data_IF_173562618473
#
_entry.id   IF_173562618473
#
_cell.length_a   1.000
_cell.length_b   1.000
_cell.length_c   1.000
_cell.angle_alpha   90.00
_cell.angle_beta   90.00
_cell.angle_gamma   90.00
#
_symmetry.space_group_name_H-M   'P 1'
#
loop_
_entity.id
_entity.type
_entity.pdbx_description
1 polymer ?
#
# COMPACT_ATOMS: atom_id res chain seq x y z
N UNK A 1 9.90 -16.91 -3.66
CA UNK A 1 8.55 -17.07 -3.88
C UNK A 1 8.03 -17.57 -2.78
N UNK A 2 7.42 -17.08 -1.88
CA UNK A 2 6.20 -17.51 -0.92
C UNK A 2 5.67 -16.66 -0.43
N UNK A 3 4.10 -15.77 -1.42
CA UNK A 3 4.04 -14.99 -0.55
C UNK A 3 1.87 -14.98 -1.02
N UNK A 4 1.27 -15.09 0.01
CA UNK A 4 0.04 -15.75 0.32
C UNK A 4 -0.71 -14.33 1.13
N UNK A 5 -2.12 -14.03 0.52
CA UNK A 5 -3.36 -13.00 1.05
C UNK A 5 -2.92 -11.51 1.04
N UNK A 6 -1.57 -11.23 -0.14
CA UNK A 6 -1.58 -10.12 -0.39
C UNK A 6 -2.28 -9.17 -1.50
N UNK A 7 -2.58 -7.96 -1.24
CA UNK A 7 -3.32 -7.37 -2.34
C UNK A 7 -2.68 -6.49 -2.46
N UNK A 8 -2.14 -6.16 -4.10
CA UNK A 8 -1.39 -5.39 -4.68
C UNK A 8 -2.20 -3.95 -5.91
N UNK A 9 -2.34 -3.19 -5.43
CA UNK A 9 -3.15 -2.49 -6.40
C UNK A 9 -1.61 -1.75 -7.31
N UNK A 10 -1.53 -1.32 -8.67
CA UNK A 10 -0.44 -0.25 -9.01
C UNK A 10 -0.66 -0.15 -10.18
N UNK A 11 -0.66 1.37 -10.90
CA UNK A 11 0.26 2.11 -11.67
C UNK A 11 0.66 2.18 -11.72
N UNK A 12 1.21 1.80 -12.81
CA UNK A 12 2.82 1.58 -13.84
C UNK A 12 4.04 1.57 -12.80
N UNK A 13 4.01 1.33 -11.70
CA UNK A 13 5.06 0.79 -10.38
C UNK A 13 5.33 -0.75 -10.34
N UNK A 14 5.96 -1.42 -10.70
CA UNK A 14 6.24 -3.12 -10.48
C UNK A 14 6.93 -3.37 -8.85
N UNK A 15 5.80 -3.77 -8.52
CA UNK A 15 6.09 -4.05 -6.46
C UNK A 15 6.17 -5.86 -6.51
N UNK A 16 7.14 -5.81 -5.73
CA UNK A 16 7.67 -7.60 -5.87
C UNK A 16 7.67 -7.97 -3.86
N UNK A 17 7.29 -9.07 -3.91
CA UNK A 17 6.75 -8.97 -2.30
C UNK A 17 7.40 -10.71 -2.01
N UNK A 18 8.11 -10.77 -1.20
CA UNK A 18 8.28 -12.07 -0.81
C UNK A 18 8.62 -12.32 0.63
N UNK A 19 8.16 -13.55 0.56
CA UNK A 19 8.18 -14.32 2.32
C UNK A 19 7.15 -13.60 3.35
N UNK A 20 6.07 -12.61 2.58
CA UNK A 20 5.13 -11.75 3.70
C UNK A 20 3.95 -11.68 3.28
N UNK A 21 3.00 -11.94 4.48
CA UNK A 21 1.77 -12.33 3.94
C UNK A 21 0.56 -11.74 4.54
N UNK A 22 -0.58 -10.80 4.45
CA UNK A 22 -1.32 -10.17 5.02
C UNK A 22 -1.01 -8.59 5.16
N UNK A 23 -0.25 -8.25 3.74
CA UNK A 23 -0.01 -7.12 4.09
C UNK A 23 -1.38 -6.53 2.81
N UNK A 24 -1.26 -5.15 2.81
CA UNK A 24 -1.92 -4.15 1.55
C UNK A 24 -0.67 -3.21 0.99
N UNK A 25 -0.88 -2.98 -0.20
CA UNK A 25 0.46 -2.45 -1.01
C UNK A 25 -0.42 -1.73 -1.89
N UNK A 26 0.01 -0.08 -1.47
CA UNK A 26 -0.68 0.69 -2.69
C UNK A 26 0.01 1.62 -3.34
N UNK A 27 0.22 1.67 -4.80
CA UNK A 27 0.77 2.11 -4.81
C UNK A 27 0.04 3.92 -5.91
N UNK A 28 0.63 4.62 -5.51
CA UNK A 28 -0.17 5.95 -6.06
C UNK A 28 0.74 7.08 -6.45
N UNK A 29 1.02 7.58 -7.71
CA UNK A 29 1.83 9.03 -8.14
C UNK A 29 3.41 8.45 -7.64
N UNK A 30 4.13 8.84 -7.12
CA UNK A 30 5.41 8.54 -7.08
C UNK A 30 6.28 7.45 -5.95
N UNK A 31 4.92 7.08 -5.29
CA UNK A 31 4.69 6.51 -3.56
C UNK A 31 4.58 5.09 -3.86
N UNK A 32 4.94 4.69 -2.50
CA UNK A 32 4.10 3.30 -2.64
C UNK A 32 3.88 2.91 -0.71
N UNK A 33 2.36 2.40 -0.36
CA UNK A 33 1.90 2.49 0.57
C UNK A 33 2.17 0.99 1.16
N UNK A 34 2.67 0.71 2.49
CA UNK A 34 3.11 -1.12 2.80
C UNK A 34 2.00 -0.78 4.79
N UNK A 35 0.33 -1.63 4.45
CA UNK A 35 0.15 -1.97 5.91
C UNK A 35 -0.47 -2.81 6.22
N UNK A 36 -0.23 -3.65 7.27
CA UNK A 36 -0.89 -4.82 7.33
C UNK A 36 -2.59 -4.85 6.75
N UNK A 37 -2.79 -5.82 6.17
CA UNK A 37 -4.42 -5.99 5.80
C UNK A 37 -5.80 -5.50 6.37
N UNK A 38 -5.16 -5.77 7.84
CA UNK A 38 -6.49 -5.79 8.76
C UNK A 38 -6.28 -3.99 9.02
N UNK A 39 -5.44 -3.30 8.37
CA UNK A 39 -5.39 -1.83 8.57
C UNK A 39 -6.24 -0.89 7.21
N UNK A 40 -5.55 -2.05 6.18
CA UNK A 40 -6.02 -1.38 5.20
C UNK A 40 -6.84 -0.22 5.08
N UNK A 41 -8.38 -0.33 5.67
CA UNK A 41 -9.39 0.89 6.02
C UNK A 41 -8.32 2.05 6.01
N UNK A 42 -7.79 2.19 7.18
CA UNK A 42 -7.16 3.12 7.76
C UNK A 42 -6.37 3.71 6.44
N UNK A 43 -5.99 3.16 5.44
CA UNK A 43 -4.86 3.92 3.63
C UNK A 43 -5.51 4.88 3.62
N UNK A 44 -6.76 4.67 3.41
CA UNK A 44 -7.74 5.99 3.01
C UNK A 44 -7.45 7.26 3.81
N UNK A 45 -7.98 7.15 4.85
CA UNK A 45 -7.59 8.21 6.18
C UNK A 45 -6.40 8.56 6.23
N UNK A 46 -4.90 8.18 5.98
CA UNK A 46 -3.45 8.11 5.67
C UNK A 46 -3.33 8.72 4.85
N UNK A 47 -3.94 8.58 3.15
CA UNK A 47 -3.78 9.09 2.48
C UNK A 47 -4.56 10.85 2.26
N UNK A 48 -5.77 10.67 2.48
CA UNK A 48 -6.33 11.74 2.68
C UNK A 48 -5.35 12.63 3.76
N UNK A 49 -4.68 12.02 5.53
CA UNK A 49 -4.27 13.08 5.86
C UNK A 49 -3.31 14.08 5.13
N UNK A 50 -2.35 13.05 4.63
CA UNK A 50 -1.09 13.82 3.80
C UNK A 50 -1.49 13.87 2.88
N UNK A 51 -2.59 14.59 1.95
CA UNK A 51 -3.09 15.57 1.42
C UNK A 51 -3.24 17.06 1.62
N UNK A 52 -4.30 16.93 2.90
CA UNK A 52 -4.33 17.80 3.87
C UNK A 52 -3.24 18.53 4.31
N UNK A 53 -2.08 17.58 4.42
CA UNK A 53 -1.04 18.70 5.07
C UNK A 53 0.41 18.68 3.84
N UNK A 54 -0.48 18.81 2.48
CA UNK A 54 0.54 19.05 1.06
C UNK A 54 1.98 18.47 1.25
N UNK A 55 1.70 17.24 2.09
CA UNK A 55 3.00 16.22 1.82
C UNK A 55 2.97 15.20 0.49
N UNK A 56 1.67 16.25 -0.37
CA UNK A 56 1.78 14.97 -1.24
C UNK A 56 2.83 15.55 -2.63
#
# INVERSE_FOLDING_TARGET
VDAADNVVVSDDKHVSLVGVSGLAVVAYDDRVLVVPKSEAGRVRELVSLLDERGEF
#
